data_IF_134776868423
#
_entry.id   IF_134776868423
#
_cell.length_a   1.000
_cell.length_b   1.000
_cell.length_c   1.000
_cell.angle_alpha   90.00
_cell.angle_beta   90.00
_cell.angle_gamma   90.00
#
_symmetry.space_group_name_H-M   'P 1'
#
loop_
_entity.id
_entity.type
_entity.pdbx_description
1 polymer ?
#
# COMPACT_ATOMS: atom_id res chain seq x y z
N UNK A 1 13.05 -8.08 12.80
CA UNK A 1 11.65 -7.31 13.67
C UNK A 1 10.82 -8.01 12.65
N UNK A 2 9.88 -8.93 13.26
CA UNK A 2 8.75 -10.41 12.34
C UNK A 2 7.30 -8.97 12.59
N UNK A 3 7.35 -8.82 11.29
CA UNK A 3 5.73 -8.41 10.49
C UNK A 3 4.74 -9.04 11.14
N UNK A 4 4.03 -9.11 12.19
CA UNK A 4 2.96 -9.84 12.62
C UNK A 4 1.68 -9.66 11.57
N UNK A 5 1.29 -8.68 10.85
CA UNK A 5 0.53 -7.82 10.32
C UNK A 5 1.04 -7.78 9.08
N UNK A 6 0.79 -8.17 7.62
CA UNK A 6 1.39 -7.58 6.29
C UNK A 6 0.73 -6.78 5.98
N UNK A 7 -0.96 -6.41 6.43
CA UNK A 7 -1.67 -5.85 5.72
C UNK A 7 -1.54 -4.39 6.96
N UNK A 8 -1.21 -4.70 8.14
CA UNK A 8 -1.26 -2.94 9.03
C UNK A 8 0.09 -2.31 8.34
N UNK A 9 1.13 -3.79 8.00
CA UNK A 9 2.16 -2.69 7.89
C UNK A 9 2.31 -1.84 6.32
N UNK A 10 1.25 -2.44 5.29
CA UNK A 10 1.46 -2.07 4.12
C UNK A 10 -0.06 -0.29 4.63
N UNK A 11 -0.60 -0.40 4.64
CA UNK A 11 -1.43 0.46 5.13
C UNK A 11 -0.87 1.88 6.03
N UNK A 12 0.26 1.23 7.21
CA UNK A 12 0.88 2.39 7.80
C UNK A 12 1.95 3.00 6.87
N UNK A 13 2.41 1.95 6.26
CA UNK A 13 3.49 2.23 4.88
C UNK A 13 2.91 3.49 4.18
N UNK A 14 1.70 3.15 3.56
CA UNK A 14 0.62 4.72 2.75
C UNK A 14 0.62 5.83 3.77
N UNK A 15 0.25 5.86 4.97
CA UNK A 15 0.03 6.70 5.70
C UNK A 15 1.61 7.53 5.54
N UNK A 16 2.24 6.95 6.48
CA UNK A 16 3.47 7.26 6.80
C UNK A 16 3.66 8.46 5.43
N UNK A 17 3.72 7.73 4.55
CA UNK A 17 4.29 8.34 2.61
C UNK A 17 3.30 9.35 2.75
N UNK A 18 2.29 9.60 2.84
CA UNK A 18 1.24 11.19 2.81
C UNK A 18 1.75 11.93 3.90
N UNK A 19 1.93 11.77 5.14
CA UNK A 19 2.30 12.39 6.22
C UNK A 19 3.17 13.07 6.06
N UNK A 20 4.02 12.51 5.18
CA UNK A 20 5.68 13.16 4.68
C UNK A 20 6.32 13.75 3.11
N UNK A 21 4.53 13.47 2.76
CA UNK A 21 4.54 14.02 0.83
C UNK A 21 5.33 13.15 -0.07
N UNK A 22 5.61 11.95 0.27
CA UNK A 22 5.81 11.38 -1.08
C UNK A 22 4.97 10.50 -1.56
N UNK A 23 5.28 11.07 -3.00
CA UNK A 23 4.08 10.81 -4.38
C UNK A 23 3.61 8.90 -3.81
N UNK A 24 4.69 8.26 -4.19
CA UNK A 24 4.91 6.71 -3.49
C UNK A 24 5.29 5.73 -2.56
N UNK A 25 5.49 4.28 -2.78
CA UNK A 25 5.57 3.96 -1.31
C UNK A 25 5.77 2.37 -2.10
N UNK A 26 7.02 1.82 -1.12
CA UNK A 26 7.57 0.53 -2.30
C UNK A 26 6.57 -0.76 -1.12
N UNK A 27 5.86 -1.58 -1.12
CA UNK A 27 5.13 -2.47 -0.54
C UNK A 27 5.70 -4.36 -0.90
N UNK A 28 6.25 -5.41 -0.27
CA UNK A 28 6.22 -6.60 -0.71
C UNK A 28 5.18 -7.17 -1.73
N UNK A 29 4.90 -7.47 -2.61
CA UNK A 29 3.95 -8.17 -3.07
C UNK A 29 2.90 -9.23 -2.40
N UNK A 30 2.04 -9.46 -2.34
CA UNK A 30 1.26 -10.52 -2.20
C UNK A 30 -0.29 -10.83 -2.73
N UNK A 31 -0.84 -11.98 -2.81
CA UNK A 31 -2.29 -11.27 -3.32
C UNK A 31 -3.45 -11.07 -2.93
N UNK A 32 -3.45 -10.95 -1.84
CA UNK A 32 -4.37 -9.84 -0.74
C UNK A 32 -4.23 -9.04 -0.92
N UNK A 33 -2.70 -8.34 -0.43
CA UNK A 33 -2.27 -6.83 -1.22
C UNK A 33 -2.54 -5.84 -2.43
N UNK A 34 -2.57 -6.80 -3.17
CA UNK A 34 -3.09 -6.87 -4.82
C UNK A 34 -4.25 -6.72 -5.01
N UNK A 35 -5.35 -7.60 -4.61
CA UNK A 35 -6.16 -7.05 -4.17
C UNK A 35 -6.94 -5.62 -3.17
N UNK A 36 -6.46 -5.35 -2.56
CA UNK A 36 -6.52 -4.44 -1.60
C UNK A 36 -6.43 -2.96 -2.15
N UNK A 37 -4.73 -3.24 -2.96
CA UNK A 37 -4.47 -2.15 -4.18
C UNK A 37 -5.13 -1.74 -5.50
N UNK A 38 -5.94 -2.81 -5.65
CA UNK A 38 -6.69 -2.99 -6.65
C UNK A 38 -8.31 -2.32 -5.96
N UNK A 39 -8.61 -2.40 -5.12
CA UNK A 39 -10.20 -1.94 -4.52
C UNK A 39 -9.59 -0.25 -4.00
N UNK A 40 -8.52 0.50 -3.59
CA UNK A 40 -7.88 1.56 -2.97
C UNK A 40 -8.19 2.57 -4.69
N UNK A 41 -7.62 1.62 -5.85
CA UNK A 41 -7.44 2.47 -7.12
C UNK A 41 -9.30 2.39 -7.65
N UNK A 42 -9.87 1.62 -7.51
CA UNK A 42 -11.58 1.89 -7.84
C UNK A 42 -12.15 2.35 -7.42
N UNK A 43 -11.81 2.41 -6.01
CA UNK A 43 -12.30 3.52 -5.22
C UNK A 43 -11.86 5.23 -5.14
N UNK A 44 -10.89 5.13 -5.74
CA UNK A 44 -9.83 6.48 -6.09
C UNK A 44 -9.38 7.46 -4.71
N UNK A 45 -8.68 6.16 -4.18
CA UNK A 45 -7.63 6.36 -2.64
C UNK A 45 -6.38 6.72 -2.87
N UNK A 46 -6.13 6.16 -4.51
CA UNK A 46 -4.87 5.90 -5.19
C UNK A 46 -4.49 6.33 -6.46
N UNK A 47 -3.84 7.10 -6.97
CA UNK A 47 -3.81 7.17 -8.39
C UNK A 47 -3.26 6.28 -9.71
N UNK A 48 -3.02 4.99 -8.38
CA UNK A 48 -2.57 3.66 -9.32
C UNK A 48 -1.52 2.84 -8.51
N UNK A 49 -1.22 1.60 -9.10
CA UNK A 49 0.01 0.69 -8.33
C UNK A 49 0.53 0.24 -9.52
N UNK A 50 1.57 -0.19 -9.32
CA UNK A 50 2.53 -0.74 -10.71
C UNK A 50 3.33 -1.96 -9.51
N UNK A 51 3.33 -3.23 -10.38
CA UNK A 51 3.94 -4.58 -9.67
C UNK A 51 5.66 -4.03 -10.48
N UNK A 52 6.50 -4.23 -9.76
CA UNK A 52 8.05 -4.27 -9.76
C UNK A 52 8.69 -5.53 -8.73
#
# INVERSE_FOLDING_TARGET
>A
MSVSDPIADMLTRIRNALMVGKNSVNVPVSKIKLDIAKILDEEGFVDGFELK
#
